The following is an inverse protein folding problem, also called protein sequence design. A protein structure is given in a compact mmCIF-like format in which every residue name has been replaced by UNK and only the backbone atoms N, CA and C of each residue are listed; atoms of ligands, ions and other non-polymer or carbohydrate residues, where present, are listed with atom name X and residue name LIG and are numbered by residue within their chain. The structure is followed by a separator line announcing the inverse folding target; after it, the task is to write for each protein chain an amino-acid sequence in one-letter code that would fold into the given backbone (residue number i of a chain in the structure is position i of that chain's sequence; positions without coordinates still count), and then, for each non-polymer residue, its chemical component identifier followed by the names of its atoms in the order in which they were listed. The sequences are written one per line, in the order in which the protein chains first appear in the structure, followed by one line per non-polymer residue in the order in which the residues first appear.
data_IF_179541610301
#
_entry.id   IF_179541610301
#
_cell.length_a   1.000
_cell.length_b   1.000
_cell.length_c   1.000
_cell.angle_alpha   90.00
_cell.angle_beta   90.00
_cell.angle_gamma   90.00
#
_symmetry.space_group_name_H-M   'P 1'
#
loop_
_entity.id
_entity.type
_entity.pdbx_description
1 polymer ?
#
# COMPACT_ATOMS: atom_id res chain seq x y z
N UNK A 1 -4.37 19.10 24.26
CA UNK A 1 -5.65 19.19 23.98
C UNK A 1 -5.88 18.14 22.82
N UNK A 2 -6.92 17.39 22.83
CA UNK A 2 -7.43 16.39 21.41
C UNK A 2 -8.22 17.10 20.87
N UNK A 3 -8.08 16.70 19.81
CA UNK A 3 -9.15 17.11 19.25
C UNK A 3 -10.62 16.49 18.68
N UNK A 4 -11.31 17.02 18.26
CA UNK A 4 -12.83 16.77 17.87
C UNK A 4 -12.92 15.31 16.93
N UNK A 5 -14.24 14.82 16.63
CA UNK A 5 -14.27 13.68 15.89
C UNK A 5 -13.46 13.85 14.38
N UNK A 6 -12.64 13.14 14.13
CA UNK A 6 -12.11 12.97 12.73
C UNK A 6 -12.49 12.86 11.18
N UNK A 7 -12.91 13.41 10.16
CA UNK A 7 -13.31 13.10 8.85
C UNK A 7 -12.40 11.96 8.53
N UNK A 8 -13.25 10.86 8.40
CA UNK A 8 -12.79 9.88 7.90
C UNK A 8 -13.02 10.16 6.27
N UNK A 9 -13.76 10.60 6.24
CA UNK A 9 -13.90 10.74 4.18
C UNK A 9 -12.58 11.44 3.40
N UNK A 10 -11.62 11.94 4.16
CA UNK A 10 -10.27 12.33 3.72
C UNK A 10 -9.28 12.07 4.33
N UNK A 11 -8.43 12.31 3.83
CA UNK A 11 -6.62 12.22 4.12
C UNK A 11 -6.56 13.06 5.46
N UNK A 12 -5.12 12.62 6.35
CA UNK A 12 -5.09 14.03 7.14
C UNK A 12 -3.66 13.81 6.93
N UNK A 13 -3.02 15.37 6.44
CA UNK A 13 -3.71 16.51 6.21
C UNK A 13 -4.30 16.10 5.21
N UNK A 14 -5.03 17.30 4.96
CA UNK A 14 -5.91 17.15 4.06
C UNK A 14 -4.86 17.55 2.61
N UNK A 15 -4.45 16.52 1.77
CA UNK A 15 -3.54 16.96 0.97
C UNK A 15 -4.27 17.76 -0.82
N UNK A 16 -4.05 18.76 -1.13
CA UNK A 16 -4.52 18.98 -2.25
C UNK A 16 -2.98 18.75 -3.28
N UNK A 17 -2.86 18.15 -4.15
CA UNK A 17 -1.85 17.91 -5.57
C UNK A 17 -1.71 19.35 -6.13
N UNK A 18 -1.21 19.92 -6.14
CA UNK A 18 -0.27 20.67 -7.57
C UNK A 18 0.64 20.47 -8.50
N UNK A 19 0.72 20.49 -9.54
CA UNK A 19 1.34 20.28 -10.74
C UNK A 19 2.54 20.34 -10.49
N UNK A 20 3.84 19.93 -10.54
CA UNK A 20 5.04 20.09 -10.48
C UNK A 20 6.08 20.02 -11.86
N UNK A 21 6.20 20.93 -12.68
CA UNK A 21 7.27 21.01 -13.59
C UNK A 21 8.52 20.46 -13.24
N UNK A 22 9.18 19.18 -13.40
CA UNK A 22 10.55 18.55 -13.63
C UNK A 22 11.52 19.24 -14.82
N UNK A 23 12.43 18.98 -14.40
CA UNK A 23 13.75 19.03 -15.36
C UNK A 23 13.25 17.96 -16.65
N UNK A 24 14.20 19.19 -18.19
CA UNK A 24 14.20 18.42 -19.34
C UNK A 24 15.02 17.02 -18.78
N UNK A 25 14.46 15.90 -19.53
CA UNK A 25 14.98 14.76 -19.92
C UNK A 25 14.84 14.07 -21.23
N UNK A 26 15.29 12.88 -21.15
CA UNK A 26 15.62 12.48 -22.75
C UNK A 26 14.54 11.27 -22.58
N UNK A 27 13.70 10.79 -23.01
CA UNK A 27 13.11 9.72 -23.39
C UNK A 27 12.59 9.62 -24.62
N UNK A 28 12.59 7.99 -24.84
CA UNK A 28 12.61 7.34 -26.28
C UNK A 28 11.27 6.08 -26.26
N UNK A 29 10.33 6.64 -27.50
CA UNK A 29 9.56 6.01 -27.64
C UNK A 29 10.08 5.27 -29.11
N UNK A 30 9.76 3.65 -29.06
CA UNK A 30 10.09 2.71 -30.20
C UNK A 30 8.63 2.38 -31.09
N UNK A 31 8.81 2.92 -32.21
CA UNK A 31 7.50 1.86 -33.49
C UNK A 31 7.95 1.73 -34.31
N UNK A 32 7.64 1.14 -35.17
CA UNK A 32 7.81 -0.34 -36.31
C UNK A 32 8.21 0.77 -37.35
N UNK A 33 8.93 0.67 -38.35
CA UNK A 33 8.85 1.10 -39.41
C UNK A 33 7.34 1.10 -40.84
N UNK A 34 7.07 1.55 -41.28
CA UNK A 34 6.65 1.46 -42.13
C UNK A 34 6.12 0.17 -42.91
N UNK A 35 7.72 -0.33 -42.97
CA UNK A 35 8.28 -1.51 -44.10
C UNK A 35 7.89 -2.57 -43.02
N UNK A 36 8.51 -2.64 -42.36
CA UNK A 36 8.23 -3.58 -41.21
C UNK A 36 6.69 -4.09 -41.11
N UNK A 37 6.00 -3.12 -40.89
CA UNK A 37 4.78 -3.29 -40.53
C UNK A 37 3.98 -3.94 -41.75
N UNK A 38 4.44 -3.47 -43.19
CA UNK A 38 3.77 -4.02 -44.47
C UNK A 38 4.51 -5.69 -44.43
N UNK A 39 5.50 -5.78 -44.26
CA UNK A 39 7.00 -6.94 -44.43
C UNK A 39 6.62 -8.18 -43.12
N UNK A 40 6.31 -7.98 -41.86
CA UNK A 40 6.32 -8.80 -41.07
C UNK A 40 5.23 -9.26 -40.71
N UNK A 41 4.94 -10.47 -40.66
CA UNK A 41 3.25 -11.25 -40.25
C UNK A 41 2.85 -10.87 -39.33
N UNK A 42 3.72 -10.92 -37.92
CA UNK A 42 3.25 -10.21 -36.32
C UNK A 42 2.38 -9.03 -36.37
N UNK A 43 3.45 -7.85 -36.86
CA UNK A 43 2.36 -6.62 -37.05
C UNK A 43 1.43 -5.91 -37.81
N UNK A 44 1.12 -7.41 -38.32
CA UNK A 44 -0.22 -6.64 -39.63
C UNK A 44 -1.47 -6.89 -39.12
N UNK A 45 -1.64 -6.56 -37.52
CA UNK A 45 -2.72 -5.93 -36.96
C UNK A 45 -2.70 -4.52 -36.69
N UNK A 46 -1.31 -3.46 -37.07
CA UNK A 46 -1.14 -2.33 -37.07
C UNK A 46 -1.84 -1.45 -38.20
N UNK A 47 -1.75 -0.23 -38.00
CA UNK A 47 -2.45 0.51 -39.59
C UNK A 47 -0.64 0.82 -39.40
N UNK A 48 -0.56 1.37 -41.12
CA UNK A 48 0.66 2.09 -41.72
C UNK A 48 0.95 3.47 -40.59
N UNK A 49 0.16 3.74 -39.94
CA UNK A 49 0.25 5.23 -38.94
C UNK A 49 1.13 4.71 -37.76
N UNK A 50 0.91 3.61 -37.64
CA UNK A 50 1.43 2.89 -35.98
C UNK A 50 3.37 3.14 -36.07
N UNK A 51 3.60 3.74 -37.09
CA UNK A 51 4.87 4.33 -37.54
C UNK A 51 5.23 5.53 -36.45
N UNK A 52 4.29 6.37 -36.50
CA UNK A 52 4.34 7.22 -35.43
C UNK A 52 3.67 7.20 -33.84
N UNK A 53 3.54 8.17 -33.40
CA UNK A 53 3.41 8.46 -31.52
C UNK A 53 1.96 8.71 -31.80
N UNK A 54 1.56 8.13 -30.53
CA UNK A 54 0.39 8.41 -29.97
C UNK A 54 0.40 9.70 -29.02
N UNK A 55 -0.11 10.82 -29.77
CA UNK A 55 0.52 11.97 -29.00
C UNK A 55 -0.95 12.91 -28.72
N UNK A 56 -1.18 13.87 -27.71
CA UNK A 56 -2.15 14.22 -27.00
C UNK A 56 -1.90 15.85 -27.33
N UNK A 57 -2.23 16.70 -27.17
CA UNK A 57 -2.89 18.13 -27.08
C UNK A 57 -3.33 19.09 -26.07
N UNK A 58 -3.66 18.26 -25.12
CA UNK A 58 -4.47 18.36 -24.13
C UNK A 58 -4.69 17.29 -22.83
N UNK A 59 -4.27 18.34 -21.63
CA UNK A 59 -3.94 17.52 -20.21
C UNK A 59 -4.97 18.40 -19.41
N UNK A 60 -5.24 17.72 -19.21
CA UNK A 60 -5.74 17.82 -17.24
C UNK A 60 -5.16 17.32 -16.21
N UNK A 61 -5.04 17.83 -15.14
CA UNK A 61 -5.16 17.39 -13.72
C UNK A 61 -5.73 17.58 -13.09
N UNK A 62 -6.02 16.70 -12.28
CA UNK A 62 -7.20 16.25 -10.63
C UNK A 62 -6.22 16.20 -9.71
N UNK A 63 -6.19 17.28 -9.06
CA UNK A 63 -6.03 18.15 -7.59
C UNK A 63 -6.14 17.22 -6.43
N UNK A 64 -7.27 15.92 -6.47
CA UNK A 64 -7.88 15.45 -5.46
C UNK A 64 -6.71 13.97 -5.81
N UNK A 65 -6.49 13.93 -6.95
CA UNK A 65 -5.89 12.20 -6.94
C UNK A 65 -4.32 12.44 -7.47
N UNK A 66 -3.87 13.21 -7.74
CA UNK A 66 -2.86 13.40 -8.98
C UNK A 66 -2.52 12.66 -9.75
N UNK A 67 -4.01 12.34 -10.40
CA UNK A 67 -4.06 12.03 -11.91
C UNK A 67 -3.88 13.12 -13.18
N UNK A 68 -3.08 12.70 -14.08
CA UNK A 68 -3.16 13.18 -14.99
C UNK A 68 -4.16 12.55 -16.55
N UNK A 69 -5.00 13.25 -17.40
CA UNK A 69 -5.99 12.66 -18.04
C UNK A 69 -5.49 13.30 -19.19
N UNK A 70 -5.25 12.83 -20.15
CA UNK A 70 -4.63 13.42 -21.86
C UNK A 70 -5.75 12.84 -22.75
N UNK A 71 -6.41 14.26 -23.48
CA UNK A 71 -7.40 13.91 -24.68
C UNK A 71 -6.33 14.70 -25.67
N UNK A 72 -7.14 14.98 -27.09
CA UNK A 72 -7.01 15.09 -28.54
C UNK A 72 -5.91 14.31 -28.58
N UNK A 73 -5.49 12.94 -28.60
CA UNK A 73 -4.60 12.34 -29.21
C UNK A 73 -4.92 11.71 -30.36
N UNK A 74 -3.70 11.83 -30.58
CA UNK A 74 -4.01 11.19 -32.25
C UNK A 74 -2.25 10.65 -32.67
N UNK A 75 -1.96 9.69 -33.45
CA UNK A 75 -0.69 9.37 -34.28
C UNK A 75 0.04 10.73 -35.13
N UNK A 76 1.33 11.00 -34.65
CA UNK A 76 1.76 11.77 -35.30
C UNK A 76 3.19 11.63 -35.56
N UNK A 77 3.89 12.46 -36.02
CA UNK A 77 5.17 12.42 -36.24
C UNK A 77 5.38 13.56 -35.24
N UNK A 78 6.60 13.19 -34.43
CA UNK A 78 7.28 13.98 -32.98
C UNK A 78 8.37 14.78 -34.23
N UNK A 79 9.23 14.39 -34.83
CA UNK A 79 10.25 15.08 -35.39
C UNK A 79 9.44 15.83 -36.36
N UNK A 80 8.10 16.32 -36.78
CA UNK A 80 7.52 17.54 -37.42
C UNK A 80 6.69 18.72 -36.69
N UNK A 81 6.51 18.17 -35.56
CA UNK A 81 5.82 18.81 -34.64
C UNK A 81 6.36 20.22 -34.16
N UNK A 82 6.31 21.29 -34.28
CA UNK A 82 6.36 22.44 -33.75
C UNK A 82 6.19 22.88 -32.53
N UNK A 83 7.45 23.02 -31.63
CA UNK A 83 7.35 22.95 -30.13
C UNK A 83 7.46 24.68 -30.02
N UNK A 84 7.65 25.20 -30.66
CA UNK A 84 7.74 26.56 -30.91
C UNK A 84 6.68 27.80 -30.45
N UNK A 85 5.17 26.50 -30.82
CA UNK A 85 3.98 27.47 -30.40
C UNK A 85 3.22 27.03 -29.81
N UNK A 86 2.03 28.06 -29.55
CA UNK A 86 1.20 27.87 -28.09
C UNK A 86 0.69 26.13 -27.61
N UNK A 87 0.49 26.17 -29.08
CA UNK A 87 -0.21 24.11 -29.02
C UNK A 87 0.71 23.41 -28.08
N UNK A 88 0.94 22.88 -27.65
CA UNK A 88 1.63 21.69 -26.46
C UNK A 88 1.41 20.35 -26.60
N UNK A 89 2.48 19.91 -26.48
CA UNK A 89 2.15 17.93 -26.83
C UNK A 89 2.81 17.21 -25.37
N UNK A 90 2.30 15.99 -25.67
CA UNK A 90 1.87 15.19 -24.66
C UNK A 90 1.57 13.71 -24.76
N UNK A 91 2.39 12.93 -23.91
CA UNK A 91 2.33 11.54 -24.06
C UNK A 91 2.90 11.24 -22.92
N UNK A 92 2.00 9.85 -22.52
CA UNK A 92 1.85 9.12 -21.03
C UNK A 92 2.99 8.02 -21.33
N UNK A 93 2.10 6.92 -21.51
CA UNK A 93 3.09 5.56 -21.50
C UNK A 93 2.84 5.48 -23.14
N UNK A 94 3.38 4.70 -23.67
CA UNK A 94 3.70 4.20 -25.44
C UNK A 94 4.48 3.30 -25.54
N UNK A 95 4.27 2.03 -25.71
CA UNK A 95 5.40 0.40 -26.04
C UNK A 95 4.71 -0.18 -26.98
N UNK A 96 5.59 -1.03 -27.69
CA UNK A 96 5.05 -2.44 -28.08
C UNK A 96 4.71 -3.78 -27.60
N UNK A 97 3.96 -4.63 -27.78
CA UNK A 97 3.46 -5.60 -26.57
C UNK A 97 3.43 -6.86 -27.71
N UNK A 98 3.88 -8.16 -27.17
CA UNK A 98 3.21 -9.44 -27.92
C UNK A 98 2.06 -10.00 -27.21
N UNK A 99 0.86 -10.35 -28.24
CA UNK A 99 -0.20 -10.76 -27.50
C UNK A 99 0.00 -12.63 -27.92
N UNK A 100 0.24 -13.29 -26.66
CA UNK A 100 0.42 -15.24 -26.97
C UNK A 100 -0.69 -15.22 -27.58
N UNK A 101 -2.21 -15.23 -27.77
CA UNK A 101 -3.59 -15.65 -28.24
C UNK A 101 -3.17 -15.59 -29.77
N UNK A 102 -2.93 -14.54 -30.26
CA UNK A 102 -3.40 -14.42 -31.87
C UNK A 102 -2.05 -14.15 -32.22
N UNK A 103 -0.79 -14.30 -31.44
CA UNK A 103 0.86 -14.85 -32.45
C UNK A 103 1.00 -13.04 -32.76
N UNK A 104 0.27 -11.92 -32.14
CA UNK A 104 0.22 -10.29 -33.06
C UNK A 104 0.97 -9.58 -32.31
N UNK A 105 1.69 -8.35 -32.48
CA UNK A 105 2.22 -7.35 -31.82
C UNK A 105 1.63 -6.42 -32.17
N UNK A 106 1.28 -5.67 -30.78
CA UNK A 106 0.44 -4.20 -30.97
C UNK A 106 1.10 -3.29 -29.96
N UNK A 107 0.71 -2.01 -30.28
CA UNK A 107 1.04 -0.96 -29.55
C UNK A 107 0.10 -0.85 -28.48
N UNK A 108 1.06 -1.07 -27.19
CA UNK A 108 0.10 -0.44 -25.60
C UNK A 108 0.08 0.79 -25.30
N UNK A 109 -0.87 1.64 -25.10
CA UNK A 109 -0.86 3.21 -24.34
C UNK A 109 -1.97 3.54 -23.87
N UNK A 110 -1.51 4.44 -23.04
CA UNK A 110 -2.62 5.17 -22.27
C UNK A 110 -2.79 6.51 -22.49
N UNK A 111 -4.12 7.09 -21.42
CA UNK A 111 -4.60 8.78 -22.21
C UNK A 111 -4.75 9.16 -20.41
N UNK A 112 -3.26 8.96 -20.25
CA UNK A 112 -3.02 9.95 -18.70
C UNK A 112 -2.85 8.74 -17.42
N UNK A 113 -1.67 9.49 -16.53
CA UNK A 113 -1.34 8.75 -15.49
C UNK A 113 -1.10 9.77 -14.15
N UNK A 114 -0.10 9.32 -13.26
CA UNK A 114 0.60 10.25 -12.10
C UNK A 114 1.64 10.91 -12.31
N UNK A 115 2.16 10.20 -13.97
CA UNK A 115 3.52 11.16 -14.55
C UNK A 115 2.74 10.97 -16.25
N UNK A 116 3.31 12.18 -16.55
CA UNK A 116 2.96 12.18 -18.00
C UNK A 116 4.34 13.29 -18.57
N UNK A 117 4.50 13.63 -19.55
CA UNK A 117 5.32 14.51 -20.15
C UNK A 117 5.17 15.46 -21.60
N UNK A 118 5.61 16.63 -21.26
CA UNK A 118 5.16 17.54 -22.35
C UNK A 118 6.61 17.06 -23.24
N UNK A 119 6.53 16.92 -24.10
CA UNK A 119 7.16 16.99 -25.44
C UNK A 119 7.88 17.93 -25.92
N UNK A 120 9.09 18.18 -25.84
CA UNK A 120 8.95 20.09 -26.39
C UNK A 120 10.96 19.79 -27.12
N UNK A 121 11.00 18.54 -27.94
CA UNK A 121 11.62 18.30 -28.93
C UNK A 121 11.63 16.87 -29.43
N UNK A 122 12.12 16.23 -30.75
CA UNK A 122 12.68 15.52 -31.14
C UNK A 122 13.91 15.12 -32.32
N UNK A 123 14.16 13.98 -31.54
CA UNK A 123 14.32 13.54 -33.28
C UNK A 123 14.47 11.49 -33.55
N UNK A 124 14.27 11.44 -34.57
CA UNK A 124 14.36 9.88 -35.35
C UNK A 124 15.69 9.31 -35.84
N UNK A 125 16.44 8.16 -34.91
CA UNK A 125 16.99 7.15 -35.99
C UNK A 125 16.23 6.25 -36.10
N UNK A 126 16.84 5.41 -37.08
CA UNK A 126 16.32 3.83 -37.33
C UNK A 126 17.55 3.16 -36.76
N UNK A 127 16.47 2.01 -36.27
CA UNK A 127 17.25 0.88 -35.45
C UNK A 127 16.79 -0.80 -35.39
N UNK A 128 17.13 -1.45 -35.05
CA UNK A 128 16.41 -3.00 -35.04
C UNK A 128 15.57 -3.33 -33.64
N UNK A 129 15.02 -4.06 -33.51
CA UNK A 129 14.20 -4.37 -32.12
C UNK A 129 13.90 -5.93 -32.40
N UNK A 130 14.09 -6.56 -31.08
CA UNK A 130 13.42 -8.22 -31.15
C UNK A 130 12.04 -8.29 -30.07
N UNK A 131 10.92 -8.51 -30.64
CA UNK A 131 9.78 -8.51 -29.54
C UNK A 131 9.43 -10.24 -29.74
N UNK A 132 9.36 -10.81 -28.70
CA UNK A 132 9.12 -12.81 -28.63
C UNK A 132 9.95 -13.08 -29.61
N UNK A 133 11.30 -12.90 -30.09
CA UNK A 133 12.12 -13.71 -31.13
C UNK A 133 11.60 -13.13 -32.43
N UNK A 134 10.76 -12.09 -32.44
CA UNK A 134 10.62 -11.55 -33.91
C UNK A 134 11.20 -10.10 -34.23
N UNK A 135 12.18 -9.93 -34.93
CA UNK A 135 13.35 -9.11 -35.34
C UNK A 135 12.73 -8.34 -36.28
N UNK A 136 12.47 -6.76 -36.30
CA UNK A 136 12.08 -6.08 -37.46
C UNK A 136 12.74 -4.28 -37.16
N UNK A 137 13.00 -4.01 -38.17
CA UNK A 137 13.58 -2.71 -38.30
C UNK A 137 12.21 -1.90 -37.48
N UNK A 138 12.91 -0.79 -37.00
CA UNK A 138 12.18 0.32 -35.96
C UNK A 138 12.62 1.78 -35.51
N UNK A 139 11.59 2.68 -36.23
CA UNK A 139 11.78 4.03 -35.56
C UNK A 139 12.21 4.38 -33.93
N UNK A 140 12.85 4.94 -33.67
CA UNK A 140 13.76 5.28 -32.45
C UNK A 140 13.51 6.82 -32.31
N UNK A 141 12.23 7.41 -32.03
CA UNK A 141 11.85 8.43 -31.60
C UNK A 141 12.54 8.92 -30.14
N UNK A 142 13.54 9.80 -30.32
CA UNK A 142 14.59 10.65 -29.09
C UNK A 142 13.98 11.75 -28.60
N UNK A 143 13.28 11.74 -28.02
CA UNK A 143 12.12 12.74 -27.08
C UNK A 143 12.83 13.58 -26.00
N UNK A 144 13.00 14.87 -26.21
CA UNK A 144 13.47 16.02 -25.60
C UNK A 144 11.90 16.43 -24.37
N UNK A 145 12.10 16.03 -23.36
CA UNK A 145 10.48 15.83 -22.78
C UNK A 145 10.95 16.60 -21.08
N UNK A 146 9.72 17.55 -20.84
CA UNK A 146 9.26 18.05 -19.26
C UNK A 146 8.96 17.13 -18.73
N UNK A 147 9.07 16.73 -17.31
CA UNK A 147 8.22 15.85 -16.71
C UNK A 147 7.32 16.55 -15.75
N UNK A 148 5.98 15.89 -16.23
CA UNK A 148 4.94 16.21 -15.43
C UNK A 148 4.65 15.58 -14.05
N UNK A 149 4.41 16.27 -12.92
CA UNK A 149 4.01 15.17 -11.71
C UNK A 149 3.67 15.96 -10.72
N UNK A 150 3.00 15.14 -9.98
CA UNK A 150 2.42 15.81 -8.81
C UNK A 150 3.13 16.32 -7.41
N UNK A 151 3.11 17.54 -6.74
CA UNK A 151 3.49 17.51 -5.58
C UNK A 151 2.99 17.75 -4.66
N UNK A 152 2.98 17.37 -3.67
CA UNK A 152 1.59 17.35 -2.48
C UNK A 152 1.78 18.51 -1.90
N UNK A 153 0.77 19.80 -1.61
CA UNK A 153 0.74 20.64 -0.98
C UNK A 153 0.20 20.34 0.14
N UNK A 154 0.39 20.39 1.41
CA UNK A 154 -0.18 20.45 2.80
C UNK A 154 -1.02 21.73 2.99
N UNK A 155 -2.52 21.70 2.96
CA UNK A 155 -3.28 22.96 2.94
C UNK A 155 -3.27 23.08 4.17
N UNK A 156 -3.96 21.85 4.72
CA UNK A 156 -4.70 21.80 6.37
C UNK A 156 -3.47 21.05 7.03
N UNK A 157 -2.94 22.38 7.89
CA UNK A 157 -2.49 21.70 9.00
C UNK A 157 -3.58 21.60 10.72
N UNK A 158 -4.68 21.75 10.45
CA UNK A 158 -5.43 21.70 10.95
C UNK A 158 -6.12 20.38 11.42
N UNK A 159 -5.99 19.47 10.70
CA UNK A 159 -6.31 17.70 10.72
C UNK A 159 -4.90 16.56 11.41
N UNK A 160 -3.66 17.50 11.41
CA UNK A 160 -3.13 16.68 12.20
C UNK A 160 -2.65 17.16 13.99
N UNK A 161 -2.21 15.66 14.24
CA UNK A 161 -2.43 15.77 16.16
C UNK A 161 -2.35 14.30 16.83
N UNK A 162 -2.32 15.18 17.93
CA UNK A 162 -2.98 13.73 18.75
C UNK A 162 -4.69 14.21 18.70
N UNK A 163 -5.76 13.08 18.94
CA UNK A 163 -6.78 12.58 18.83
C UNK A 163 -7.44 12.06 20.45
N UNK A 164 -8.86 11.44 20.59
CA UNK A 164 -8.88 10.82 21.46
C UNK A 164 -10.17 10.07 20.51
N UNK A 165 -10.85 8.66 21.12
CA UNK A 165 -11.62 8.28 20.55
C UNK A 165 -11.52 6.85 21.92
N UNK A 166 -11.98 6.09 21.09
CA UNK A 166 -12.76 4.45 22.33
C UNK A 166 -12.29 3.47 21.92
N UNK A 167 -11.56 2.64 22.36
CA UNK A 167 -11.01 0.90 21.75
C UNK A 167 -12.17 0.20 23.34
N UNK A 168 -11.49 -1.31 22.91
CA UNK A 168 -11.79 -2.13 23.94
C UNK A 168 -11.76 -2.05 25.18
N UNK A 169 -11.03 -1.24 25.70
CA UNK A 169 -10.27 -1.38 27.02
C UNK A 169 -10.73 0.43 27.76
N UNK A 170 -11.19 1.12 26.89
CA UNK A 170 -11.83 2.96 27.29
C UNK A 170 -10.92 3.52 26.32
N UNK A 171 -10.56 5.02 27.12
CA UNK A 171 -10.14 6.10 26.41
C UNK A 171 -8.96 5.64 25.26
N UNK A 172 -8.71 5.56 24.38
CA UNK A 172 -7.33 5.62 23.50
C UNK A 172 -7.13 6.90 22.91
N UNK A 173 -5.66 7.44 22.94
CA UNK A 173 -5.08 8.33 22.07
C UNK A 173 -4.56 8.36 21.48
N UNK A 174 -4.70 8.66 19.33
CA UNK A 174 -3.92 8.38 18.36
C UNK A 174 -2.97 9.46 17.73
N UNK A 175 -2.41 9.46 16.95
CA UNK A 175 -1.42 10.06 16.49
C UNK A 175 -2.33 10.38 14.68
N UNK A 176 -3.00 11.36 14.10
CA UNK A 176 -3.18 11.14 12.97
C UNK A 176 -1.89 12.84 12.18
N UNK A 177 -2.55 12.37 10.64
CA UNK A 177 -1.12 13.19 9.78
C UNK A 177 -0.31 13.47 9.92
N UNK A 178 0.54 14.38 9.88
CA UNK A 178 1.75 14.97 9.08
C UNK A 178 2.77 15.10 10.59
N UNK A 179 2.46 13.96 11.75
CA UNK A 179 3.01 13.96 12.45
C UNK A 179 4.31 13.25 12.65
N UNK A 180 5.29 14.40 13.81
CA UNK A 180 6.69 14.15 13.02
C UNK A 180 7.36 13.54 14.60
N UNK A 181 7.12 13.61 15.93
CA UNK A 181 7.08 13.59 17.32
C UNK A 181 6.84 12.06 17.81
N UNK A 182 6.37 10.97 16.96
CA UNK A 182 6.17 10.05 17.46
C UNK A 182 6.90 8.63 17.52
N UNK A 183 8.34 8.88 17.32
CA UNK A 183 9.49 8.03 16.97
C UNK A 183 10.01 7.72 18.88
N UNK A 184 9.75 6.30 18.90
CA UNK A 184 10.57 5.75 20.01
C UNK A 184 11.64 4.78 19.45
N UNK A 185 12.49 4.83 20.26
CA UNK A 185 13.81 3.78 20.47
C UNK A 185 13.92 2.79 21.72
N UNK A 186 13.70 2.00 21.10
CA UNK A 186 13.25 0.76 22.29
C UNK A 186 14.19 -0.81 21.74
N UNK A 187 15.01 -1.61 22.29
CA UNK A 187 15.34 -2.72 22.17
C UNK A 187 16.07 -3.02 21.23
N UNK A 188 17.12 -2.00 20.60
CA UNK A 188 18.02 -1.13 19.63
C UNK A 188 17.33 -0.95 18.60
N UNK A 189 15.85 -1.29 18.16
CA UNK A 189 15.17 -0.97 17.12
C UNK A 189 14.53 0.82 17.20
N UNK A 190 14.09 1.18 15.74
CA UNK A 190 13.11 2.13 15.99
C UNK A 190 11.84 1.76 15.92
N UNK A 191 10.66 2.48 16.52
CA UNK A 191 9.21 2.33 16.65
C UNK A 191 8.47 3.42 16.11
N UNK A 192 7.05 3.83 15.92
CA UNK A 192 6.35 4.62 16.32
C UNK A 192 5.38 4.52 16.69
N UNK A 193 4.89 5.34 17.30
CA UNK A 193 4.09 5.18 17.94
C UNK A 193 2.30 5.71 17.37
N UNK A 194 1.55 4.11 17.35
CA UNK A 194 0.28 4.10 16.75
C UNK A 194 -0.60 4.98 17.91
N UNK A 195 -0.67 4.06 19.00
CA UNK A 195 -1.62 5.24 19.95
C UNK A 195 -1.27 4.95 21.19
N UNK A 196 -2.06 5.22 22.29
CA UNK A 196 -2.20 4.93 23.77
C UNK A 196 -3.16 4.20 23.51
N UNK A 197 -3.50 2.97 24.07
CA UNK A 197 -4.57 1.90 24.41
C UNK A 197 -5.69 2.39 25.53
N UNK A 198 -6.49 1.98 25.37
CA UNK A 198 -7.70 2.39 26.90
C UNK A 198 -6.74 1.85 28.07
N UNK A 199 -6.09 1.09 28.06
CA UNK A 199 -5.29 0.42 29.51
C UNK A 199 -4.07 1.24 29.75
N UNK A 200 -3.79 2.13 29.09
CA UNK A 200 -2.45 2.82 29.11
C UNK A 200 -1.52 1.97 28.34
N UNK A 201 -1.49 1.47 28.00
CA UNK A 201 -0.44 0.33 27.41
C UNK A 201 -0.36 1.18 25.71
N UNK A 202 1.63 1.47 25.53
CA UNK A 202 2.05 2.06 24.34
C UNK A 202 1.64 1.38 22.96
N UNK A 203 0.88 1.13 21.74
CA UNK A 203 0.84 0.65 20.79
C UNK A 203 1.89 1.03 19.76
N UNK A 204 3.10 -0.06 19.38
CA UNK A 204 3.99 0.53 18.55
C UNK A 204 4.12 -0.33 17.57
N UNK A 205 4.28 0.45 16.32
CA UNK A 205 4.86 -0.22 15.03
C UNK A 205 5.95 -0.09 14.59
N UNK A 206 6.59 -1.07 14.34
CA UNK A 206 8.41 -1.31 13.99
C UNK A 206 8.72 -0.40 12.50
N UNK A 207 10.01 0.19 13.06
CA UNK A 207 10.23 1.39 11.84
C UNK A 207 11.46 0.93 11.63
N UNK A 208 12.39 -0.40 11.40
CA UNK A 208 13.54 -0.48 11.10
C UNK A 208 14.81 -0.36 12.42
N UNK A 209 16.16 -0.92 11.85
CA UNK A 209 17.24 -0.64 12.40
C UNK A 209 17.77 0.57 12.60
N UNK A 210 17.23 1.39 11.49
CA UNK A 210 18.21 2.48 11.40
C UNK A 210 17.05 3.68 11.30
N UNK A 211 17.91 5.14 11.85
CA UNK A 211 16.57 6.18 11.74
C UNK A 211 16.60 6.66 10.46
N UNK A 212 15.11 6.91 10.51
CA UNK A 212 14.37 7.29 9.20
C UNK A 212 14.35 6.42 8.33
N UNK A 213 14.07 4.75 8.50
CA UNK A 213 14.36 4.40 7.52
C UNK A 213 13.44 3.85 6.30
N UNK A 214 13.77 3.60 5.26
CA UNK A 214 12.54 3.55 4.36
C UNK A 214 12.44 2.33 2.75
N UNK A 215 11.12 2.19 2.56
CA UNK A 215 10.92 0.97 1.84
C UNK A 215 11.42 -0.29 2.41
N UNK A 216 12.26 -1.07 2.09
CA UNK A 216 12.56 -2.55 2.84
C UNK A 216 12.68 -2.24 4.21
N UNK A 217 13.60 -1.40 4.03
CA UNK A 217 13.99 -1.62 6.11
C UNK A 217 13.51 -1.00 6.72
N UNK A 218 12.45 -0.74 6.58
CA UNK A 218 11.06 -0.89 7.53
C UNK A 218 10.63 -1.96 7.87
N UNK A 219 10.86 -3.05 6.51
CA UNK A 219 10.26 -4.36 7.29
C UNK A 219 11.50 -5.37 7.87
N UNK A 220 10.80 -6.38 9.16
CA UNK A 220 11.79 -7.13 9.50
C UNK A 220 12.91 -7.50 8.57
N UNK A 221 14.27 -8.00 8.98
CA UNK A 221 15.14 -8.65 8.10
C UNK A 221 15.18 -7.53 6.96
N UNK A 222 14.91 -6.46 6.69
CA UNK A 222 14.78 -5.34 5.41
C UNK A 222 14.38 -6.18 3.92
N UNK A 223 13.67 -7.16 3.99
CA UNK A 223 12.65 -8.03 2.97
C UNK A 223 11.48 -8.20 2.98
N UNK A 224 10.51 -8.08 1.82
CA UNK A 224 9.21 -7.82 2.06
C UNK A 224 8.88 -9.78 2.20
N UNK A 225 7.49 -9.40 2.44
CA UNK A 225 7.22 -10.87 3.06
C UNK A 225 5.63 -11.46 2.47
N UNK A 226 5.00 -12.30 2.06
CA UNK A 226 3.82 -13.00 1.61
C UNK A 226 2.99 -12.94 2.89
N UNK A 227 1.54 -12.22 2.39
CA UNK A 227 1.19 -12.68 3.74
C UNK A 227 0.78 -14.10 4.20
N UNK A 228 0.30 -15.10 3.19
CA UNK A 228 0.15 -16.00 2.93
C UNK A 228 0.44 -16.77 1.67
N UNK A 229 1.40 -18.20 1.54
CA UNK A 229 1.69 -18.83 0.89
C UNK A 229 0.59 -19.54 -0.28
N UNK A 230 -0.37 -19.69 0.79
CA UNK A 230 -2.22 -20.11 0.05
C UNK A 230 -3.01 -18.73 -0.06
N UNK A 231 -3.61 -19.22 -0.76
CA UNK A 231 -4.31 -17.79 -1.19
C UNK A 231 -5.50 -18.46 -1.91
N UNK A 232 -6.00 -19.56 -2.43
CA UNK A 232 -6.88 -20.50 -3.13
C UNK A 232 -8.42 -20.61 -2.24
N UNK A 233 -8.56 -19.97 -0.82
CA UNK A 233 -10.02 -20.44 -0.46
C UNK A 233 -10.05 -19.31 0.94
N UNK A 234 -11.65 -18.99 1.16
CA UNK A 234 -10.71 -18.33 2.15
C UNK A 234 -10.65 -18.11 3.45
N UNK A 235 -10.59 -19.26 3.69
CA UNK A 235 -9.82 -19.46 5.18
C UNK A 235 -8.37 -18.88 5.47
N UNK A 236 -7.66 -18.69 4.18
CA UNK A 236 -6.34 -18.08 4.40
C UNK A 236 -6.50 -16.85 4.58
N UNK A 237 -7.45 -16.18 4.25
CA UNK A 237 -7.67 -14.46 4.24
C UNK A 237 -7.78 -14.53 6.21
N UNK A 238 -6.54 -14.23 6.85
CA UNK A 238 -6.68 -13.21 8.14
C UNK A 238 -5.24 -13.95 8.58
N UNK A 239 -4.65 -13.36 9.68
CA UNK A 239 -3.75 -13.28 10.50
C UNK A 239 -3.41 -15.20 10.57
N UNK A 240 -4.19 -15.68 11.58
CA UNK A 240 -4.50 -16.98 11.68
C UNK A 240 -5.49 -17.33 10.92
N UNK A 241 -5.86 -19.05 10.45
CA UNK A 241 -6.67 -19.67 9.94
C UNK A 241 -7.14 -21.51 10.48
N UNK A 242 -8.26 -21.85 9.80
CA UNK A 242 -9.02 -23.10 10.52
C UNK A 242 -8.62 -24.25 9.36
N UNK A 243 -9.13 -24.74 9.65
CA UNK A 243 -9.98 -26.12 8.82
C UNK A 243 -10.04 -25.30 7.30
N UNK A 244 -9.51 -25.40 6.10
CA UNK A 244 -10.04 -24.99 4.54
C UNK A 244 -10.86 -25.79 4.04
N UNK A 245 -11.12 -27.00 4.49
CA UNK A 245 -11.86 -28.23 4.25
C UNK A 245 -13.49 -28.34 4.90
N UNK A 246 -13.46 -27.31 6.00
CA UNK A 246 -14.38 -27.29 6.73
C UNK A 246 -15.71 -27.02 6.30
N UNK A 247 -16.96 -26.61 6.76
CA UNK A 247 -18.02 -26.74 6.20
C UNK A 247 -19.04 -25.76 6.81
N UNK A 248 -18.54 -25.29 7.81
CA UNK A 248 -19.22 -23.99 8.75
C UNK A 248 -18.06 -23.24 8.86
N UNK A 249 -18.38 -21.83 8.90
CA UNK A 249 -17.70 -20.95 9.07
C UNK A 249 -16.21 -20.57 10.58
N UNK A 250 -17.09 -21.40 11.40
CA UNK A 250 -16.47 -21.39 12.63
C UNK A 250 -15.10 -22.74 12.03
N UNK A 251 -15.26 -23.87 12.09
CA UNK A 251 -14.23 -24.83 11.46
C UNK A 251 -13.13 -24.24 10.59
N UNK A 252 -14.00 -23.40 9.53
CA UNK A 252 -12.55 -22.52 8.81
C UNK A 252 -12.06 -21.29 9.52
N UNK A 253 -12.66 -21.17 10.41
CA UNK A 253 -11.75 -19.90 11.38
C UNK A 253 -11.09 -19.87 12.54
N UNK A 254 -10.79 -21.37 13.11
CA UNK A 254 -10.90 -21.82 14.42
C UNK A 254 -9.10 -21.58 15.14
N UNK A 255 -8.17 -20.75 14.45
CA UNK A 255 -7.26 -20.16 14.28
C UNK A 255 -6.30 -21.15 14.87
N UNK A 256 -6.36 -22.37 14.27
CA UNK A 256 -5.47 -23.61 14.93
C UNK A 256 -4.12 -23.49 13.46
N UNK A 257 -3.96 -22.68 12.88
CA UNK A 257 -2.82 -22.40 11.76
C UNK A 257 -2.38 -20.67 11.40
N UNK A 258 -0.94 -20.93 11.83
CA UNK A 258 -0.26 -19.53 11.42
C UNK A 258 -0.46 -19.30 9.67
N UNK A 259 -0.76 -18.08 9.64
CA UNK A 259 -0.48 -17.55 8.00
C UNK A 259 1.44 -17.41 8.08
N UNK A 260 1.82 -17.39 7.05
CA UNK A 260 3.16 -17.12 6.65
C UNK A 260 3.46 -15.97 6.83
N UNK A 261 3.06 -14.58 7.19
CA UNK A 261 3.82 -13.85 7.70
C UNK A 261 3.89 -13.83 9.19
N UNK A 262 2.75 -14.23 10.05
CA UNK A 262 2.40 -14.36 11.51
C UNK A 262 3.92 -15.21 11.96
N UNK A 263 4.26 -16.36 11.18
CA UNK A 263 5.17 -17.05 11.60
C UNK A 263 6.30 -16.08 11.45
N UNK A 264 6.85 -15.40 10.40
CA UNK A 264 7.47 -14.62 9.84
C UNK A 264 8.08 -13.40 11.07
N UNK A 265 7.14 -13.03 11.76
CA UNK A 265 7.10 -11.88 12.99
C UNK A 265 6.91 -12.58 14.15
N UNK A 266 6.46 -13.77 14.29
CA UNK A 266 6.82 -14.75 15.54
C UNK A 266 8.11 -15.04 16.07
N UNK A 267 8.78 -15.49 14.68
CA UNK A 267 10.32 -15.75 14.76
C UNK A 267 11.06 -14.56 15.05
N UNK A 268 10.58 -13.34 14.57
CA UNK A 268 11.72 -12.11 14.71
C UNK A 268 11.52 -11.74 15.85
N UNK A 269 10.27 -11.38 16.55
CA UNK A 269 10.01 -11.35 18.10
C UNK A 269 10.62 -12.18 19.06
N UNK A 270 10.53 -13.38 18.78
CA UNK A 270 11.46 -14.46 19.30
C UNK A 270 12.97 -13.72 19.67
N UNK A 271 13.85 -13.83 18.44
CA UNK A 271 14.96 -13.47 18.44
C UNK A 271 15.33 -11.92 18.93
N UNK A 272 14.75 -11.06 18.61
CA UNK A 272 14.88 -10.01 18.99
C UNK A 272 14.06 -9.37 20.12
N UNK A 273 13.41 -9.49 20.25
CA UNK A 273 12.76 -9.36 22.26
C UNK A 273 12.55 -10.28 23.33
N UNK A 274 11.95 -11.61 22.95
CA UNK A 274 12.16 -12.29 24.28
C UNK A 274 13.73 -12.74 24.57
N UNK A 275 14.24 -13.31 23.33
CA UNK A 275 15.58 -14.35 23.45
C UNK A 275 16.79 -13.08 24.18
N UNK A 276 16.43 -11.78 23.59
CA UNK A 276 16.87 -10.63 24.46
C UNK A 276 16.65 -10.43 25.51
N UNK A 277 15.59 -10.92 26.49
CA UNK A 277 15.09 -10.23 27.44
C UNK A 277 14.50 -8.96 27.61
N UNK A 278 14.00 -8.54 26.43
CA UNK A 278 12.74 -7.22 26.76
C UNK A 278 11.68 -7.55 26.81
N UNK A 279 10.86 -8.85 27.03
CA UNK A 279 9.94 -9.38 27.32
C UNK A 279 9.25 -8.79 28.69
N UNK A 280 9.93 -8.79 29.66
CA UNK A 280 9.39 -7.50 30.76
C UNK A 280 8.60 -6.35 30.45
N UNK A 281 9.29 -5.69 29.69
CA UNK A 281 8.89 -4.15 28.61
C UNK A 281 7.41 -4.59 28.43
N UNK A 282 6.80 -5.74 27.80
CA UNK A 282 5.96 -5.77 26.95
C UNK A 282 4.63 -6.28 27.39
N UNK A 283 2.92 -5.50 27.07
CA UNK A 283 2.35 -6.05 27.69
C UNK A 283 1.66 -6.97 27.27
N UNK A 284 0.33 -7.57 27.66
CA UNK A 284 -0.34 -8.65 27.50
C UNK A 284 -1.84 -9.05 27.69
N UNK A 285 -2.21 -7.85 28.29
CA UNK A 285 -3.38 -7.59 28.63
C UNK A 285 -4.34 -7.10 27.24
N UNK A 286 -3.45 -6.27 26.54
CA UNK A 286 -4.49 -5.92 25.25
C UNK A 286 -3.98 -6.75 23.97
N UNK A 287 -5.09 -7.26 23.35
CA UNK A 287 -4.66 -8.04 21.99
C UNK A 287 -4.56 -7.28 20.61
N UNK A 288 -4.30 -7.85 19.63
CA UNK A 288 -4.56 -7.23 17.68
C UNK A 288 -5.86 -8.05 17.12
N UNK A 289 -6.32 -7.17 16.80
CA UNK A 289 -7.76 -7.52 16.23
C UNK A 289 -7.91 -7.75 14.93
N UNK A 290 -8.11 -9.38 14.29
CA UNK A 290 -8.11 -9.32 13.08
C UNK A 290 -9.29 -9.27 12.43
N UNK A 291 -10.40 -9.20 13.01
CA UNK A 291 -11.70 -9.10 12.50
C UNK A 291 -11.99 -9.65 11.55
N UNK A 292 -12.29 -11.04 11.63
CA UNK A 292 -12.59 -11.54 10.15
C UNK A 292 -14.22 -11.89 10.24
N UNK A 293 -15.35 -10.84 10.90
CA UNK A 293 -16.08 -10.70 10.71
C UNK A 293 -16.63 -10.53 9.73
N UNK A 294 -17.81 -10.97 8.47
CA UNK A 294 -18.88 -10.57 7.03
C UNK A 294 -18.77 -9.29 7.31
N UNK A 295 -19.05 -8.62 5.95
CA UNK A 295 -19.71 -7.82 5.93
C UNK A 295 -21.19 -7.67 5.65
N UNK A 296 -22.08 -7.08 5.80
CA UNK A 296 -23.70 -7.72 5.65
C UNK A 296 -23.93 -7.41 4.47
N UNK A 297 -23.13 -7.51 3.76
CA UNK A 297 -23.48 -7.23 2.14
C UNK A 297 -22.14 -8.55 1.65
N UNK A 298 -21.67 -9.07 2.22
CA UNK A 298 -20.93 -10.03 1.93
C UNK A 298 -22.03 -11.53 1.14
N UNK A 299 -21.49 -11.93 -0.67
CA UNK A 299 -21.92 -12.81 -1.00
C UNK A 299 -21.73 -14.24 -0.95
N UNK A 300 -20.87 -14.42 -0.53
CA UNK A 300 -19.97 -15.74 0.39
C UNK A 300 -20.17 -15.85 1.84
N UNK A 301 -20.04 -16.60 2.64
CA UNK A 301 -20.31 -17.13 3.78
C UNK A 301 -18.86 -17.51 4.39
N UNK A 302 -17.83 -16.88 4.16
CA UNK A 302 -16.48 -17.09 4.32
C UNK A 302 -16.14 -18.52 4.58
N UNK A 303 -16.45 -19.43 4.03
CA UNK A 303 -16.53 -20.91 3.19
C UNK A 303 -16.59 -21.14 1.46
N UNK A 304 -17.50 -20.59 1.17
CA UNK A 304 -17.87 -20.55 -0.10
C UNK A 304 -16.61 -20.26 -1.29
N UNK A 305 -16.48 -21.35 -1.93
CA UNK A 305 -15.37 -20.97 -3.40
C UNK A 305 -15.90 -19.96 -4.29
N UNK A 306 -17.52 -20.71 -4.57
CA UNK A 306 -17.81 -19.79 -5.63
C UNK A 306 -18.47 -18.79 -6.03
N UNK A 307 -18.50 -17.61 -4.89
CA UNK A 307 -19.08 -16.95 -4.26
C UNK A 307 -17.92 -15.53 -3.58
N UNK A 308 -17.99 -14.37 -3.40
CA UNK A 308 -17.25 -13.18 -3.31
C UNK A 308 -17.39 -13.46 -1.95
N UNK A 309 -16.51 -13.32 -0.67
CA UNK A 309 -16.23 -13.45 0.62
C UNK A 309 -15.94 -12.01 0.92
N UNK A 310 -16.90 -10.97 1.61
CA UNK A 310 -16.39 -9.29 2.04
C UNK A 310 -15.94 -9.51 3.49
N UNK A 311 -15.08 -9.28 3.97
CA UNK A 311 -14.97 -9.49 5.80
C UNK A 311 -15.20 -7.72 5.99
N UNK A 312 -15.33 -7.96 7.52
CA UNK A 312 -15.49 -6.32 8.12
C UNK A 312 -15.10 -5.19 7.87
N UNK A 313 -13.66 -5.22 7.07
CA UNK A 313 -13.15 -4.16 7.24
C UNK A 313 -12.97 -4.13 6.06
N UNK A 314 -13.79 -4.83 4.96
CA UNK A 314 -13.40 -4.04 3.61
C UNK A 314 -15.00 -3.54 3.86
N UNK A 315 -16.23 -3.87 4.64
CA UNK A 315 -17.49 -3.11 4.82
C UNK A 315 -17.14 -1.47 5.61
N UNK A 316 -16.13 -1.57 6.08
CA UNK A 316 -15.29 -0.01 6.55
C UNK A 316 -14.39 0.71 5.53
N UNK A 317 -14.00 -0.19 4.77
CA UNK A 317 -13.28 0.37 3.50
C UNK A 317 -14.23 0.76 2.49
N UNK A 318 -15.41 0.75 2.06
CA UNK A 318 -16.55 0.48 1.27
C UNK A 318 -17.05 2.65 2.03
N UNK A 319 -17.24 2.40 3.23
CA UNK A 319 -18.05 2.88 3.83
C UNK A 319 -17.45 3.98 4.06
N UNK A 320 -15.84 4.37 4.11
CA UNK A 320 -14.94 5.20 4.69
C UNK A 320 -14.98 5.86 6.06
N UNK A 321 -15.14 4.73 7.15
CA UNK A 321 -15.58 4.31 8.60
C UNK A 321 -14.39 3.20 9.02
N UNK A 322 -13.91 3.61 10.40
CA UNK A 322 -13.08 2.90 11.08
C UNK A 322 -13.17 2.65 12.47
N UNK A 323 -12.95 2.06 13.21
CA UNK A 323 -12.98 1.57 14.49
C UNK A 323 -11.35 1.01 15.34
N UNK A 324 -11.15 1.35 16.58
CA UNK A 324 -10.36 0.76 17.39
C UNK A 324 -10.73 -0.70 17.97
N UNK A 325 -11.95 -1.34 18.11
CA UNK A 325 -12.92 -2.24 18.86
C UNK A 325 -12.79 -3.30 18.26
N UNK A 326 -12.98 -4.75 18.70
CA UNK A 326 -12.97 -5.76 17.97
C UNK A 326 -14.05 -6.07 18.34
N UNK A 327 -14.99 -6.18 16.75
CA UNK A 327 -16.69 -7.31 16.99
C UNK A 327 -16.62 -8.57 17.11
N UNK A 328 -15.54 -9.67 17.18
CA UNK A 328 -15.75 -10.99 17.53
C UNK A 328 -14.49 -11.20 18.59
N UNK A 329 -14.17 -10.61 19.92
CA UNK A 329 -13.13 -10.89 20.55
C UNK A 329 -12.55 -11.96 20.89
N UNK A 330 -13.79 -13.00 21.06
CA UNK A 330 -13.32 -14.74 21.61
C UNK A 330 -13.02 -14.78 20.36
N UNK A 331 -13.02 -14.54 19.07
CA UNK A 331 -12.75 -15.37 17.97
C UNK A 331 -11.26 -14.48 16.85
N UNK A 332 -11.56 -13.24 17.24
CA UNK A 332 -10.56 -12.31 16.35
C UNK A 332 -9.74 -11.43 17.25
N UNK A 333 -9.60 -11.53 18.75
CA UNK A 333 -8.94 -10.62 19.75
C UNK A 333 -7.96 -11.32 20.11
N UNK A 334 -6.77 -11.44 19.07
CA UNK A 334 -5.21 -12.48 19.26
C UNK A 334 -5.02 -11.83 20.31
N UNK A 335 -4.68 -12.62 21.78
CA UNK A 335 -4.04 -12.05 22.90
C UNK A 335 -3.44 -13.31 23.02
N UNK A 336 -2.12 -13.53 24.12
CA UNK A 336 -1.38 -14.59 25.06
C UNK A 336 -2.24 -15.43 25.38
N UNK A 337 -2.03 -16.78 26.02
CA UNK A 337 -2.51 -17.39 26.64
C UNK A 337 -2.43 -16.87 28.19
N UNK A 338 -1.35 -16.13 28.25
CA UNK A 338 -1.82 -15.20 29.87
C UNK A 338 -2.51 -13.99 30.25
N UNK A 339 -3.34 -13.72 29.11
CA UNK A 339 -4.38 -12.66 28.83
C UNK A 339 -6.33 -13.21 29.68
N UNK A 340 -6.38 -12.28 30.15
CA UNK A 340 -7.60 -12.26 30.64
C UNK A 340 -8.85 -12.80 29.52
N UNK A 341 -8.28 -11.63 28.56
CA UNK A 341 -9.24 -11.09 27.03
C UNK A 341 -8.89 -12.29 25.99
N UNK A 342 -9.92 -12.08 25.03
CA UNK A 342 -9.50 -12.39 23.53
C UNK A 342 -9.36 -13.86 23.52
N UNK A 343 -8.82 -14.26 22.43
CA UNK A 343 -9.10 -16.18 21.79
C UNK A 343 -7.59 -16.76 22.21
N UNK A 344 -6.82 -16.52 23.00
CA UNK A 344 -5.60 -16.47 23.60
C UNK A 344 -4.81 -17.62 22.78
N UNK A 345 -5.10 -17.19 21.45
CA UNK A 345 -3.96 -18.05 20.58
C UNK A 345 -2.73 -17.58 19.78
N UNK A 346 -2.01 -16.70 20.52
CA UNK A 346 -1.01 -15.70 20.48
C UNK A 346 0.33 -16.46 21.24
N UNK A 347 1.20 -17.25 20.62
CA UNK A 347 2.39 -17.69 21.54
C UNK A 347 2.99 -16.45 21.80
N UNK A 348 3.08 -15.31 21.12
CA UNK A 348 3.74 -14.02 21.53
C UNK A 348 3.28 -13.14 21.43
N UNK A 349 3.02 -12.26 21.81
CA UNK A 349 2.28 -10.62 21.91
C UNK A 349 2.64 -9.36 21.02
N UNK A 350 3.07 -10.28 19.71
CA UNK A 350 2.84 -9.54 18.67
C UNK A 350 1.60 -9.59 17.18
N UNK A 351 1.48 -8.81 16.88
CA UNK A 351 0.77 -8.45 15.60
C UNK A 351 0.99 -7.47 14.61
N UNK A 352 0.12 -7.38 13.40
CA UNK A 352 0.52 -5.92 12.71
C UNK A 352 -0.37 -4.96 12.92
N UNK A 353 -0.22 -3.62 12.39
CA UNK A 353 -1.19 -2.58 12.57
C UNK A 353 -2.49 -3.13 11.63
N UNK A 354 -3.41 -2.85 12.29
CA UNK A 354 -5.12 -3.07 10.92
C UNK A 354 -5.43 -1.29 9.87
N UNK A 355 -6.49 -2.29 9.02
CA UNK A 355 -6.30 -1.39 8.33
C UNK A 355 -7.06 0.17 8.89
N UNK A 356 -7.82 -0.53 10.39
CA UNK A 356 -8.50 1.18 10.87
C UNK A 356 -7.57 1.88 11.29
N UNK A 357 -6.26 1.60 11.94
CA UNK A 357 -5.33 1.95 12.58
C UNK A 357 -4.25 3.25 11.59
N UNK A 358 -4.57 2.03 10.21
CA UNK A 358 -4.42 3.00 9.10
C UNK A 358 -5.30 4.63 8.96
N UNK A 359 -6.42 3.98 8.54
CA UNK A 359 -7.56 5.39 8.73
C UNK A 359 -7.57 6.23 9.63
N UNK A 360 -7.10 6.18 10.96
CA UNK A 360 -7.12 6.91 12.14
C UNK A 360 -5.52 7.66 11.50
N UNK A 361 -4.44 7.17 11.33
CA UNK A 361 -3.27 7.58 11.11
C UNK A 361 -3.23 8.65 9.75
N UNK A 362 -4.58 8.82 8.84
CA UNK A 362 -5.22 9.51 8.15
C UNK A 362 -4.87 9.24 6.27
N UNK A 363 -4.38 7.67 5.99
CA UNK A 363 -4.24 7.43 4.77
C UNK A 363 -6.26 6.84 4.72
N UNK A 364 -6.27 6.90 3.16
CA UNK A 364 -7.56 6.21 2.72
C UNK A 364 -7.39 5.44 1.48
N UNK A 365 -8.36 4.69 0.81
CA UNK A 365 -7.95 3.95 0.24
C UNK A 365 -8.54 4.82 -1.33
N UNK A 366 -9.12 6.25 -1.22
CA UNK A 366 -9.06 7.13 -2.31
C UNK A 366 -8.61 7.95 -2.75
N UNK A 367 -7.95 8.72 -1.65
CA UNK A 367 -6.82 9.89 -1.94
C UNK A 367 -5.49 9.12 -1.82
N UNK A 368 -4.29 9.60 -2.38
CA UNK A 368 -2.63 9.29 -2.33
C UNK A 368 -2.14 10.50 -1.33
N UNK A 369 -1.55 9.50 -0.18
CA UNK A 369 -1.27 10.77 1.05
C UNK A 369 0.22 10.45 1.38
N UNK A 370 1.65 10.36 1.47
CA UNK A 370 3.07 10.47 1.82
C UNK A 370 3.31 11.17 2.76
N UNK A 371 2.22 12.43 3.25
CA UNK A 371 2.25 13.15 4.41
C UNK A 371 2.14 12.21 5.78
N UNK A 372 1.04 11.69 5.72
CA UNK A 372 1.07 10.63 6.90
C UNK A 372 2.65 10.16 7.57
N UNK A 373 1.99 10.22 9.00
CA UNK A 373 3.68 9.68 9.74
C UNK A 373 3.36 8.17 9.48
N UNK A 374 2.22 7.82 9.10
CA UNK A 374 2.65 6.04 9.11
C UNK A 374 3.13 6.04 7.77
N UNK A 375 3.13 6.88 6.58
CA UNK A 375 3.63 6.16 5.09
C UNK A 375 5.01 5.71 5.17
N UNK A 376 4.68 4.48 3.91
CA UNK A 376 6.47 3.82 3.76
C UNK A 376 6.26 3.84 1.71
N UNK A 377 7.58 3.88 1.57
CA UNK A 377 7.98 4.15 0.45
C UNK A 377 8.23 2.69 -0.42
N UNK A 378 7.77 1.85 0.12
CA UNK A 378 7.42 0.47 -0.56
C UNK A 378 5.86 0.03 0.62
N UNK A 379 5.38 -0.90 -0.13
CA UNK A 379 3.86 -1.60 0.05
C UNK A 379 3.93 -2.22 1.87
N UNK A 380 3.23 -1.48 2.62
CA UNK A 380 3.49 -2.72 3.67
C UNK A 380 1.60 -2.99 4.21
N UNK A 381 2.13 -4.47 4.74
CA UNK A 381 0.81 -5.10 5.55
C UNK A 381 0.13 -4.81 5.78
N UNK A 382 -1.28 -4.65 5.94
CA UNK A 382 -2.34 -4.86 7.45
C UNK A 382 -2.25 -5.91 7.78
N UNK A 383 -2.91 -6.17 9.10
CA UNK A 383 -3.26 -7.50 9.75
C UNK A 383 -5.15 -7.73 9.29
N UNK A 384 -5.72 -7.13 8.76
CA UNK A 384 -6.88 -6.26 7.80
C UNK A 384 -7.10 -7.52 6.96
N UNK A 385 -8.23 -7.93 7.44
CA UNK A 385 -8.71 -8.89 6.11
C UNK A 385 -9.71 -8.24 5.01
N UNK A 386 -9.54 -8.89 3.82
CA UNK A 386 -10.41 -7.78 3.14
C UNK A 386 -11.16 -8.83 2.32
N UNK A 387 -10.74 -9.98 1.36
CA UNK A 387 -11.63 -10.27 0.24
C UNK A 387 -11.25 -11.77 0.22
N UNK A 388 -12.55 -12.40 0.04
CA UNK A 388 -12.40 -13.60 -1.32
C UNK A 388 -13.03 -13.46 -2.52
N UNK A 389 -11.84 -13.26 -3.62
CA UNK A 389 -12.86 -13.25 -5.14
C UNK A 389 -12.93 -14.46 -5.66
N UNK A 390 -14.06 -14.97 -5.60
CA UNK A 390 -14.17 -15.97 -6.29
C UNK A 390 -14.02 -16.27 -7.78
N UNK A 391 -14.46 -15.26 -9.16
CA UNK A 391 -13.70 -15.06 -9.96
C UNK A 391 -12.14 -15.18 -10.23
N UNK A 392 -11.38 -14.92 -9.57
CA UNK A 392 -10.07 -14.86 -9.41
C UNK A 392 -9.57 -16.48 -8.59
N UNK A 393 -10.64 -16.66 -7.58
CA UNK A 393 -10.13 -17.77 -6.91
C UNK A 393 -9.18 -17.77 -5.48
N UNK A 394 -8.86 -15.72 -5.66
CA UNK A 394 -7.87 -15.47 -4.84
C UNK A 394 -8.29 -14.59 -3.20
N UNK A 395 -7.55 -15.02 -2.09
CA UNK A 395 -7.93 -14.50 -0.84
C UNK A 395 -6.78 -12.91 -1.40
N UNK A 396 -7.38 -12.29 -0.49
CA UNK A 396 -6.92 -10.25 -0.22
C UNK A 396 -6.91 -9.89 1.41
N UNK A 397 -5.63 -9.16 1.33
CA UNK A 397 -5.56 -8.48 2.93
C UNK A 397 -5.46 -7.15 2.63
N UNK A 398 -6.14 -6.23 3.12
CA UNK A 398 -5.39 -4.64 3.15
C UNK A 398 -4.01 -4.40 3.12
N UNK A 399 -3.34 -3.73 2.47
CA UNK A 399 -1.83 -2.89 2.85
C UNK A 399 -2.42 -1.70 2.19
N UNK A 400 -1.42 -0.84 2.95
CA UNK A 400 -0.57 0.71 2.58
C UNK A 400 0.38 0.00 1.42
N UNK A 401 -0.08 1.28 0.00
CA UNK A 401 0.73 1.02 -1.44
C UNK A 401 1.71 2.41 -0.87
N UNK A 402 2.62 2.13 -1.83
CA UNK A 402 3.80 2.70 -1.96
C UNK A 402 3.40 4.03 -2.01
N UNK A 403 2.36 4.67 -2.62
CA UNK A 403 1.97 5.66 -2.96
C UNK A 403 1.32 6.26 -1.36
N UNK A 404 1.37 6.21 -0.32
CA UNK A 404 0.43 6.45 0.62
C UNK A 404 -1.41 6.35 0.40
N UNK A 405 -1.73 5.22 -0.28
CA UNK A 405 -3.00 4.76 -0.08
C UNK A 405 -3.35 3.80 0.68
N UNK A 406 -4.36 3.38 0.94
CA UNK A 406 -4.81 1.57 1.35
C UNK A 406 -5.35 0.88 -0.06
N UNK A 407 -5.11 -0.38 0.00
CA UNK A 407 -5.62 -1.15 -1.06
C UNK A 407 -5.61 -2.65 -0.62
N UNK A 408 -6.58 -3.06 -1.79
CA UNK A 408 -6.69 -4.40 -1.28
C UNK A 408 -5.66 -5.66 -2.13
N UNK A 409 -4.79 -6.67 -1.69
CA UNK A 409 -4.15 -6.93 -2.79
C UNK A 409 -3.87 -8.62 -2.30
N UNK A 410 -3.56 -9.63 -2.84
CA UNK A 410 -3.32 -11.02 -3.20
C UNK A 410 -2.73 -11.05 -1.97
N UNK A 411 -2.78 -12.03 -1.24
CA UNK A 411 -2.11 -12.15 -0.21
C UNK A 411 -0.93 -13.08 -0.48
N UNK A 412 -0.44 -13.76 -1.75
CA UNK A 412 0.85 -14.33 -1.97
C UNK A 412 1.82 -13.14 -2.55
N UNK A 413 1.20 -12.00 -2.58
CA UNK A 413 1.94 -10.74 -3.07
C UNK A 413 3.05 -10.85 -1.77
N UNK A 414 4.39 -9.85 -2.62
CA UNK A 414 5.20 -9.74 -1.55
C UNK A 414 5.42 -8.01 -1.02
N UNK A 415 5.04 -8.01 0.50
CA UNK A 415 5.02 -6.69 0.82
C UNK A 415 5.95 -6.25 2.65
N UNK A 416 6.16 -5.27 3.23
CA UNK A 416 6.66 -5.00 4.25
C UNK A 416 5.83 -5.71 5.27
N UNK A 417 6.43 -5.99 6.26
CA UNK A 417 6.13 -6.89 7.36
C UNK A 417 6.22 -6.18 8.61
N UNK A 418 5.53 -5.50 9.01
CA UNK A 418 5.83 -4.27 10.15
C UNK A 418 5.30 -4.53 11.96
N UNK A 419 6.10 -5.58 12.36
CA UNK A 419 5.47 -6.20 14.00
C UNK A 419 4.93 -4.40 14.60
N UNK A 420 3.91 -4.99 15.33
CA UNK A 420 3.23 -4.35 16.15
C UNK A 420 3.23 -4.76 17.60
N UNK A 421 3.87 -3.86 18.40
CA UNK A 421 3.40 -4.66 19.88
C UNK A 421 3.20 -3.56 20.58
N UNK A 422 2.74 -4.11 22.11
CA UNK A 422 2.29 -2.86 23.32
C UNK A 422 3.35 -2.89 24.36
N UNK A 423 4.12 -2.10 24.11
CA UNK A 423 5.14 -1.77 25.52
C UNK A 423 3.61 -1.21 27.04
N UNK A 424 4.21 -1.77 28.63
CA UNK A 424 3.26 -1.68 29.76
C UNK A 424 3.79 -0.28 30.06
N UNK A 425 2.56 0.45 30.54
CA UNK A 425 1.91 1.50 30.98
C UNK A 425 3.20 2.58 31.62
N UNK A 426 4.02 1.61 32.24
CA UNK A 426 4.52 1.98 33.24
C UNK A 426 6.26 1.90 33.29
N UNK A 427 6.67 1.48 31.77
CA UNK A 427 8.08 1.60 31.17
C UNK A 427 8.50 3.54 31.21
N UNK A 428 9.57 3.20 31.56
CA UNK A 428 10.54 4.47 32.15
C UNK A 428 11.29 4.85 30.43
N UNK A 429 10.81 6.34 30.42
CA UNK A 429 11.57 7.08 29.35
C UNK A 429 12.73 7.90 29.94
N UNK A 430 13.84 7.88 29.38
CA UNK A 430 15.16 8.50 30.18
C UNK A 430 15.23 9.70 28.81
N UNK A 431 14.98 9.93 27.87
CA UNK A 431 14.99 11.39 27.02
C UNK A 431 14.19 10.78 25.43
N UNK A 432 14.48 12.39 24.76
CA UNK A 432 14.10 11.67 23.27
C UNK A 432 12.96 13.08 23.71
N UNK A 433 12.63 13.72 22.75
CA UNK A 433 11.37 14.39 22.18
C UNK A 433 10.69 13.95 21.07
N UNK A 434 10.80 12.72 20.69
CA UNK A 434 9.82 12.11 19.91
C UNK A 434 10.26 12.24 18.17
N UNK A 435 11.35 12.74 17.62
CA UNK A 435 11.60 13.07 16.89
C UNK A 435 12.46 12.09 16.52
N UNK A 436 12.36 11.91 14.56
CA UNK A 436 13.14 10.58 14.35
C UNK A 436 14.73 11.19 14.79
N UNK A 437 14.84 12.12 15.11
CA UNK A 437 16.72 12.34 15.03
C UNK A 437 17.05 12.22 16.67
N UNK A 438 15.73 12.88 17.74
CA UNK A 438 15.51 12.65 18.52
C UNK A 438 14.60 11.92 19.43
N UNK A 439 14.55 10.65 19.18
CA UNK A 439 13.24 9.69 19.65
C UNK A 439 13.25 9.44 20.64
N UNK A 440 12.16 9.09 21.29
CA UNK A 440 11.80 8.81 22.81
C UNK A 440 12.89 7.79 23.21
N UNK A 441 13.83 7.56 24.19
CA UNK A 441 14.08 6.44 24.51
C UNK A 441 13.90 5.60 25.70
N UNK A 442 13.25 4.40 25.44
CA UNK A 442 12.83 3.55 26.91
C UNK A 442 14.19 3.43 27.36
N UNK A 443 14.29 3.27 28.99
CA UNK A 443 14.60 2.54 29.76
C UNK A 443 15.02 1.28 29.58
N UNK A 444 15.73 0.42 28.69
CA UNK A 444 16.33 -1.12 29.54
C UNK A 444 17.56 -0.82 30.17
N UNK A 445 17.81 -1.87 30.70
CA UNK A 445 18.88 -2.24 31.85
C UNK A 445 20.52 -1.93 31.22
#
# INVERSE_FOLDING_TARGET
SSKATPDLSQTAPIIEWVEKTGETSIRSVIKPTAEAISSIPELSNLSQDEQYMYICTTKSFNSDTSRYSLSDCSLKNPTTLDYSRETKYYYSVEYMSYNHQNQKIYSARNHGNTEVFQIVGATKSISTQTTNGVRYAVNVYSLSCVTLTGMELEIDKSDKGLYQGTDDYGTTYYYRGNVKNNNVYFARFYWQIVRINGDGSIRLMYNGTEKNATSTKQSINNRPYQFNSKYNNPAYVGYMYGNPDGTTFDEVHTNTSSSTIKIAVDSWYKTNIEDKGYRSYISTTVGFCGDRSLYSNSGGDGVQLNKNTYFGAYGRYISNTAQFTCPEPNRDLYTVSSSSLGNKALTYPVGLITYDEMVFAGIDGRHINKLSWIYSMFHTWTMSPSTFDAGNGAGGEFNETSVGALSINTITSERNARPVINLKSDVKITGGTGTANDPYVIKTN
#
